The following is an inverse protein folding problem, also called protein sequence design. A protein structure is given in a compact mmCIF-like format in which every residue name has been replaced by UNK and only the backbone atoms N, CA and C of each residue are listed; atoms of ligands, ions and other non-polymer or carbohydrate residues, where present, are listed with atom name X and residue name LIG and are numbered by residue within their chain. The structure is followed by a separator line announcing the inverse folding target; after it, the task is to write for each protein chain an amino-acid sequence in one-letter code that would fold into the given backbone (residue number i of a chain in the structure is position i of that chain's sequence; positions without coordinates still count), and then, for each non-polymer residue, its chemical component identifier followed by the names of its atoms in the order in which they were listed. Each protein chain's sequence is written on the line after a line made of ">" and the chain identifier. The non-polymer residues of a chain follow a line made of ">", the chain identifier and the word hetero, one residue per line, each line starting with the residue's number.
data_IF_196020100770
#
_entry.id   IF_196020100770
#
_cell.length_a   1.000
_cell.length_b   1.000
_cell.length_c   1.000
_cell.angle_alpha   90.00
_cell.angle_beta   90.00
_cell.angle_gamma   90.00
#
_symmetry.space_group_name_H-M   'P 1'
#
loop_
_entity.id
_entity.type
_entity.pdbx_description
1 polymer ?
#
# COMPACT_ATOMS: atom_id res chain seq x y z
N UNK A 1 17.52 38.86 -0.49
CA UNK A 1 18.32 37.62 -0.05
C UNK A 1 17.68 36.83 -0.11
N UNK A 2 18.33 35.49 -0.15
CA UNK A 2 17.27 33.95 -0.75
C UNK A 2 16.79 33.56 0.12
N UNK A 3 15.64 33.42 0.32
CA UNK A 3 15.10 32.19 1.58
C UNK A 3 15.68 31.06 1.58
N UNK A 4 16.87 30.81 1.94
CA UNK A 4 17.48 29.74 2.00
C UNK A 4 17.07 28.79 3.08
N UNK A 5 16.50 27.58 2.49
CA UNK A 5 16.19 26.38 3.21
C UNK A 5 17.18 25.64 4.09
N UNK A 6 17.59 26.18 5.34
CA UNK A 6 19.00 25.39 6.01
C UNK A 6 19.08 23.74 5.41
N UNK A 7 20.16 23.03 4.54
CA UNK A 7 20.34 22.10 4.35
C UNK A 7 19.70 20.80 5.46
N UNK A 8 19.82 20.69 6.73
CA UNK A 8 19.25 20.36 8.07
C UNK A 8 18.06 20.56 7.76
N UNK A 9 17.21 21.16 7.32
CA UNK A 9 15.52 21.36 7.75
C UNK A 9 15.65 20.44 6.20
N UNK A 10 15.74 20.51 5.37
CA UNK A 10 15.77 19.69 4.29
C UNK A 10 16.03 17.84 4.13
N UNK A 11 17.29 17.88 5.17
CA UNK A 11 17.49 16.31 5.57
C UNK A 11 15.95 15.99 6.23
N UNK A 12 15.94 16.96 7.52
CA UNK A 12 14.48 16.43 8.25
C UNK A 12 13.19 16.32 7.17
N UNK A 13 13.04 16.89 6.31
CA UNK A 13 11.85 16.78 5.52
C UNK A 13 11.65 15.46 4.70
N UNK A 14 13.23 15.31 4.02
CA UNK A 14 13.17 14.02 3.60
C UNK A 14 12.84 12.68 4.09
N UNK A 15 13.36 13.12 5.56
CA UNK A 15 13.17 11.69 6.42
C UNK A 15 12.17 11.48 7.23
N UNK A 16 10.93 12.41 7.27
CA UNK A 16 9.80 12.45 7.43
C UNK A 16 9.11 11.94 6.23
N UNK A 17 9.17 12.41 5.37
CA UNK A 17 8.66 11.85 3.89
C UNK A 17 8.75 10.46 3.78
N UNK A 18 10.25 9.89 4.10
CA UNK A 18 10.40 8.19 4.02
C UNK A 18 9.79 7.68 5.15
N UNK A 19 9.36 8.39 6.17
CA UNK A 19 8.36 7.54 7.39
C UNK A 19 7.30 7.83 7.21
N UNK A 20 6.48 8.90 6.37
CA UNK A 20 5.04 8.92 6.19
C UNK A 20 4.64 8.02 4.94
N UNK A 21 6.25 7.69 3.94
CA UNK A 21 5.94 6.27 2.65
C UNK A 21 5.82 5.29 2.98
N UNK A 22 6.39 5.01 4.27
CA UNK A 22 6.53 3.43 4.70
C UNK A 22 5.12 3.36 5.33
N UNK A 23 4.69 4.24 6.07
CA UNK A 23 3.51 4.09 6.96
C UNK A 23 2.26 3.65 5.61
N UNK A 24 2.71 4.26 5.00
CA UNK A 24 1.13 4.19 3.39
C UNK A 24 1.57 2.94 2.73
N UNK A 25 2.81 2.25 2.88
CA UNK A 25 2.91 0.98 2.58
C UNK A 25 2.31 -0.34 3.06
N UNK A 26 2.92 0.46 4.56
CA UNK A 26 2.73 -0.65 5.32
C UNK A 26 0.92 -0.81 5.38
N UNK A 27 -0.06 -0.01 5.63
CA UNK A 27 -1.67 0.49 5.29
C UNK A 27 -1.98 -0.45 4.37
N UNK A 28 -1.12 -0.01 2.73
CA UNK A 28 -1.80 -0.57 1.77
C UNK A 28 -1.58 -1.89 2.06
N UNK A 29 -0.37 -2.70 2.02
CA UNK A 29 -0.53 -4.07 2.49
C UNK A 29 -1.37 -5.19 3.36
N UNK A 30 -1.53 -4.42 4.92
CA UNK A 30 -2.56 -4.61 5.58
C UNK A 30 -3.59 -4.89 5.19
N UNK A 31 -4.44 -3.79 4.07
CA UNK A 31 -5.53 -3.48 3.70
C UNK A 31 -5.46 -4.80 2.55
N UNK A 32 -5.08 -5.08 1.88
CA UNK A 32 -4.67 -5.88 0.61
C UNK A 32 -4.83 -7.43 1.82
N UNK A 33 -4.32 -7.15 2.51
CA UNK A 33 -4.30 -8.72 3.27
C UNK A 33 -5.72 -8.99 3.83
N UNK A 34 -6.47 -8.31 4.31
CA UNK A 34 -7.51 -8.31 4.96
C UNK A 34 -8.82 -8.77 3.89
N UNK A 35 -8.76 -7.75 2.61
CA UNK A 35 -9.67 -7.69 1.62
C UNK A 35 -9.13 -9.52 0.95
N UNK A 36 -7.94 -9.58 1.11
CA UNK A 36 -7.76 -11.23 0.03
C UNK A 36 -8.14 -12.75 1.30
N UNK A 37 -8.29 -12.07 2.59
CA UNK A 37 -8.95 -13.04 4.04
C UNK A 37 -10.36 -13.07 3.71
N UNK A 38 -11.00 -12.16 3.39
CA UNK A 38 -12.73 -12.26 3.55
C UNK A 38 -13.54 -11.93 1.74
N UNK A 39 -12.45 -12.47 0.89
CA UNK A 39 -12.57 -13.17 -0.63
C UNK A 39 -13.15 -11.68 -0.92
N UNK A 40 -12.98 -10.28 -0.76
CA UNK A 40 -13.79 -9.92 -1.06
C UNK A 40 -13.50 -8.16 -1.96
N UNK A 41 -13.71 -7.85 -2.90
CA UNK A 41 -13.46 -6.82 -4.05
C UNK A 41 -14.17 -6.01 -4.58
N UNK A 42 -15.67 -6.27 -4.08
CA UNK A 42 -16.59 -5.53 -4.79
C UNK A 42 -16.12 -4.30 -4.56
N UNK A 43 -16.15 -3.46 -3.56
CA UNK A 43 -15.71 -2.23 -3.57
C UNK A 43 -14.12 -0.98 -3.77
N UNK A 44 -13.39 -2.02 -4.39
CA UNK A 44 -12.39 -1.06 -5.31
C UNK A 44 -12.76 -0.76 -6.70
N UNK A 45 -12.86 0.28 -6.61
CA UNK A 45 -12.68 1.22 -7.86
C UNK A 45 -11.42 1.12 -8.59
N UNK A 46 -10.57 1.13 -8.41
CA UNK A 46 -9.48 1.04 -8.97
C UNK A 46 -9.29 -0.54 -9.77
N UNK A 47 -9.48 -0.75 -10.75
CA UNK A 47 -9.42 -1.71 -11.42
C UNK A 47 -8.41 -2.64 -11.58
N UNK A 48 -7.34 -2.28 -11.60
CA UNK A 48 -6.15 -3.09 -11.44
C UNK A 48 -5.59 -3.55 -10.12
N UNK A 49 -5.89 -2.42 -8.94
CA UNK A 49 -6.12 -2.96 -7.64
C UNK A 49 -6.93 -3.82 -7.28
N UNK A 50 -8.16 -3.82 -8.00
CA UNK A 50 -9.38 -4.87 -7.99
C UNK A 50 -8.69 -6.56 -8.76
N UNK A 51 -8.05 -6.55 -10.00
CA UNK A 51 -7.33 -7.31 -10.49
C UNK A 51 -6.39 -8.59 -9.59
N UNK A 52 -5.51 -7.45 -9.37
CA UNK A 52 -4.75 -7.67 -8.36
C UNK A 52 -4.87 -8.90 -7.28
N UNK A 53 -6.03 -8.32 -6.37
CA UNK A 53 -6.19 -8.79 -5.42
C UNK A 53 -7.20 -10.43 -5.69
N UNK A 54 -8.23 -9.82 -6.37
CA UNK A 54 -8.83 -11.38 -7.30
C UNK A 54 -7.74 -11.91 -7.51
N UNK A 55 -6.91 -11.90 -7.93
CA UNK A 55 -5.87 -13.18 -8.64
C UNK A 55 -5.43 -13.99 -6.98
N UNK A 56 -5.01 -13.26 -6.33
CA UNK A 56 -4.65 -13.99 -5.15
C UNK A 56 -5.51 -14.81 -4.33
N UNK A 57 -6.54 -13.92 -4.40
CA UNK A 57 -7.75 -15.14 -3.64
C UNK A 57 -8.09 -15.93 -4.45
N UNK A 58 -8.36 -16.08 -6.11
CA UNK A 58 -8.23 -17.72 -6.72
C UNK A 58 -7.62 -18.33 -6.44
N UNK A 59 -6.24 -17.89 -6.31
CA UNK A 59 -4.43 -18.84 -5.98
C UNK A 59 -4.63 -19.48 -4.80
N UNK A 60 -5.27 -18.51 -3.74
CA UNK A 60 -5.59 -19.41 -2.44
C UNK A 60 -6.53 -20.32 -2.53
N UNK A 61 -8.06 -20.10 -3.08
CA UNK A 61 -8.52 -21.45 -3.36
C UNK A 61 -8.59 -22.43 -4.01
N UNK A 62 -7.56 -22.17 -5.08
CA UNK A 62 -7.06 -23.21 -5.82
C UNK A 62 -5.85 -23.83 -4.73
N UNK A 63 -4.93 -23.48 -3.96
CA UNK A 63 -4.13 -24.10 -3.12
C UNK A 63 -4.86 -25.01 -2.13
N UNK A 64 -6.27 -24.14 -1.59
CA UNK A 64 -6.70 -24.94 -0.14
C UNK A 64 -7.64 -26.17 -0.72
N UNK A 65 -8.26 -26.07 -2.22
CA UNK A 65 -8.56 -27.76 -2.93
C UNK A 65 -7.43 -28.55 -3.76
N UNK A 66 -6.32 -28.17 -3.50
CA UNK A 66 -5.28 -29.08 -3.89
C UNK A 66 -4.45 -29.98 -2.39
#
# INVERSE_FOLDING_TARGET
>A
MGNGIETKEVEKWIKELGEIKNKISNLESFGREILVKIDNVRNIDNFDLRRIIQREIDKNKEEKTA
#
